data_IF_778767644768
#
_entry.id   IF_778767644768
#
_cell.length_a   1.000
_cell.length_b   1.000
_cell.length_c   1.000
_cell.angle_alpha   90.00
_cell.angle_beta   90.00
_cell.angle_gamma   90.00
#
_symmetry.space_group_name_H-M   'P 1'
#
loop_
_entity.id
_entity.type
_entity.pdbx_description
1 polymer ?
#
# COMPACT_ATOMS: atom_id res chain seq x y z
N UNK A 1 20.25 41.70 -7.14
CA UNK A 1 21.04 40.14 -6.86
C UNK A 1 18.97 40.05 -6.35
N UNK A 2 18.59 38.94 -7.95
CA UNK A 2 17.44 38.83 -7.26
C UNK A 2 17.49 36.56 -7.18
N UNK A 3 17.14 36.32 -6.15
CA UNK A 3 17.66 34.81 -5.20
C UNK A 3 16.67 34.66 -5.74
N UNK A 4 15.77 34.27 -6.83
CA UNK A 4 14.68 32.90 -6.99
C UNK A 4 15.57 31.92 -7.20
N UNK A 5 14.71 30.89 -5.47
CA UNK A 5 14.89 29.72 -5.63
C UNK A 5 13.71 28.77 -4.82
N UNK A 6 12.65 29.65 -4.83
CA UNK A 6 11.47 28.61 -4.18
C UNK A 6 11.89 27.42 -4.86
N UNK A 7 12.34 26.24 -4.50
CA UNK A 7 12.19 25.00 -4.75
C UNK A 7 10.93 24.29 -4.40
N UNK A 8 9.60 24.81 -4.93
CA UNK A 8 8.53 23.96 -4.76
C UNK A 8 8.72 22.34 -4.85
N UNK A 9 9.34 21.61 -3.74
CA UNK A 9 9.33 20.62 -3.38
C UNK A 9 7.98 20.12 -4.12
N UNK A 10 8.03 18.83 -4.16
CA UNK A 10 6.43 18.63 -4.87
C UNK A 10 6.54 17.75 -3.55
N UNK A 11 5.50 18.10 -2.36
CA UNK A 11 4.56 17.20 -1.48
C UNK A 11 3.75 16.26 -2.55
N UNK A 12 4.30 15.40 -2.68
CA UNK A 12 3.23 13.67 -3.09
C UNK A 12 2.33 14.05 -2.21
N UNK A 13 1.47 14.28 -2.93
CA UNK A 13 0.26 14.48 -2.52
C UNK A 13 -0.14 13.19 -1.53
N UNK A 14 0.18 13.34 -0.25
CA UNK A 14 -0.81 11.95 0.78
C UNK A 14 -1.92 11.67 0.86
N UNK A 15 -2.51 11.84 -0.46
CA UNK A 15 -3.95 11.72 -0.59
C UNK A 15 -4.44 11.03 -1.87
N UNK A 16 -3.56 10.28 -2.41
CA UNK A 16 -4.25 9.00 -3.86
C UNK A 16 -4.56 8.09 -3.07
N UNK A 17 -5.06 7.29 -3.67
CA UNK A 17 -5.72 5.75 -3.51
C UNK A 17 -6.26 4.96 -4.48
N UNK A 18 -5.81 3.96 -4.48
CA UNK A 18 -6.48 2.73 -4.81
C UNK A 18 -7.28 1.59 -4.54
N UNK A 19 -8.09 1.36 -5.82
CA UNK A 19 -9.16 0.47 -5.51
C UNK A 19 -8.38 -0.81 -5.77
N UNK A 20 -8.16 -1.57 -4.81
CA UNK A 20 -8.65 -2.89 -4.70
C UNK A 20 -9.72 -4.25 -4.40
N UNK A 21 -9.49 -5.32 -4.66
CA UNK A 21 -10.60 -6.13 -3.92
C UNK A 21 -9.92 -6.94 -2.81
N UNK A 22 -10.51 -6.77 -1.60
CA UNK A 22 -10.61 -7.75 -0.72
C UNK A 22 -10.34 -9.03 -0.70
N UNK A 23 -9.46 -10.29 -0.90
CA UNK A 23 -9.51 -11.56 -1.20
C UNK A 23 -10.22 -12.68 0.03
N UNK A 24 -10.14 -11.72 0.69
CA UNK A 24 -10.95 -12.62 2.41
C UNK A 24 -12.53 -12.53 2.16
N UNK A 25 -12.61 -11.28 2.00
CA UNK A 25 -14.41 -10.90 2.15
C UNK A 25 -14.70 -10.30 0.62
N UNK A 26 -13.90 -10.41 -0.56
CA UNK A 26 -14.85 -10.08 -1.79
C UNK A 26 -15.07 -8.74 -2.09
N UNK A 27 -14.96 -8.00 -1.07
CA UNK A 27 -14.91 -6.38 -1.10
C UNK A 27 -14.08 -5.76 -1.80
N UNK A 28 -14.68 -4.18 -2.39
CA UNK A 28 -13.58 -3.29 -2.85
C UNK A 28 -13.40 -2.01 -1.47
N UNK A 29 -11.82 -2.11 -1.44
CA UNK A 29 -11.46 -1.57 -0.19
C UNK A 29 -10.33 -0.56 -0.93
N UNK A 30 -10.44 0.31 -0.38
CA UNK A 30 -9.06 1.61 -0.78
C UNK A 30 -8.29 1.51 0.08
N UNK A 31 -6.52 1.56 -0.85
CA UNK A 31 -5.48 1.26 -0.38
C UNK A 31 -4.57 2.84 -0.59
N UNK A 32 -3.64 3.18 -0.36
CA UNK A 32 -2.56 4.39 -0.88
C UNK A 32 -2.52 3.77 -1.84
N UNK A 33 -2.36 4.98 -2.57
CA UNK A 33 -1.15 5.10 -4.26
C UNK A 33 0.15 4.68 -4.06
N UNK A 34 0.29 5.08 -3.01
CA UNK A 34 2.32 5.27 -2.91
C UNK A 34 2.70 3.47 -2.60
N UNK A 35 1.86 2.81 -2.24
CA UNK A 35 2.09 1.45 -1.97
C UNK A 35 2.87 0.50 -2.57
N UNK A 36 3.71 -0.24 -2.21
CA UNK A 36 4.78 -0.94 -2.63
C UNK A 36 4.25 -2.45 -3.26
N UNK A 37 4.88 -3.40 -4.07
CA UNK A 37 4.62 -4.66 -4.26
C UNK A 37 5.69 -4.91 -3.32
N UNK A 38 4.96 -6.05 -2.37
CA UNK A 38 5.93 -7.01 -0.57
C UNK A 38 5.14 -5.99 0.22
N UNK A 39 4.70 -4.49 0.30
CA UNK A 39 4.29 -3.87 1.66
C UNK A 39 3.32 -4.69 1.77
N UNK A 40 2.77 -4.35 3.59
CA UNK A 40 1.45 -5.52 4.23
C UNK A 40 0.91 -3.99 4.44
N UNK A 41 -0.07 -3.98 4.48
CA UNK A 41 -1.38 -3.60 4.62
C UNK A 41 -2.62 -4.17 5.49
N UNK A 42 -3.41 -3.11 6.43
CA UNK A 42 -4.46 -3.71 7.16
C UNK A 42 -5.65 -4.18 6.34
N UNK A 43 -6.29 -4.64 6.08
CA UNK A 43 -8.04 -4.82 5.28
C UNK A 43 -8.89 -4.13 6.06
N UNK A 44 -9.08 -2.87 5.84
CA UNK A 44 -10.25 -1.91 6.56
C UNK A 44 -11.27 -2.50 6.76
N UNK A 45 -11.48 -4.00 5.86
CA UNK A 45 -13.22 -4.56 6.26
C UNK A 45 -12.68 -5.48 7.12
N UNK A 46 -11.74 -6.93 6.67
CA UNK A 46 -11.86 -7.41 7.72
C UNK A 46 -10.83 -7.94 8.76
N UNK A 47 -9.91 -6.74 8.74
CA UNK A 47 -8.82 -6.47 9.40
C UNK A 47 -7.37 -7.71 9.21
N UNK A 48 -7.70 -8.41 8.49
CA UNK A 48 -6.65 -9.15 8.05
C UNK A 48 -5.34 -8.28 7.57
N UNK A 49 -4.06 -8.87 7.84
CA UNK A 49 -2.92 -7.95 7.30
C UNK A 49 -2.94 -8.69 5.74
N UNK A 50 -2.84 -7.76 4.94
CA UNK A 50 -2.77 -8.05 3.54
C UNK A 50 -1.24 -7.81 2.62
N UNK A 51 -0.83 -8.82 2.16
CA UNK A 51 0.29 -8.24 0.99
C UNK A 51 0.06 -7.78 -0.08
N UNK A 52 0.77 -6.49 -0.36
CA UNK A 52 0.37 -6.67 -2.19
C UNK A 52 1.59 -7.02 -3.17
N UNK A 53 0.62 -7.72 -3.63
CA UNK A 53 1.41 -8.70 -4.73
C UNK A 53 1.78 -8.40 -6.29
N UNK A 54 0.98 -7.33 -6.53
CA UNK A 54 0.92 -6.63 -8.01
C UNK A 54 0.80 -5.32 -7.98
N UNK A 55 0.64 -4.09 -8.75
CA UNK A 55 0.19 -2.93 -9.15
C UNK A 55 -0.05 -2.26 -10.12
N UNK A 56 -0.30 -3.62 -11.13
CA UNK A 56 -1.04 -3.27 -12.66
C UNK A 56 -1.63 -4.55 -13.06
N UNK A 57 -2.92 -5.31 -12.48
CA UNK A 57 -3.68 -4.53 -11.96
C UNK A 57 -2.71 -4.63 -10.15
N UNK A 58 -3.97 -3.88 -9.63
CA UNK A 58 -3.36 -4.23 -8.36
C UNK A 58 -4.55 -5.20 -7.50
N UNK A 59 -3.32 -5.94 -6.65
CA UNK A 59 -3.84 -7.45 -6.09
C UNK A 59 -3.03 -8.14 -5.28
N UNK A 60 -4.43 -8.35 -4.02
CA UNK A 60 -3.98 -8.40 -2.49
C UNK A 60 -3.92 -10.05 -2.63
N UNK A 61 -3.26 -10.34 -1.45
CA UNK A 61 -3.05 -12.05 -1.01
C UNK A 61 -2.55 -11.81 0.48
N UNK A 62 -3.45 -12.84 1.44
CA UNK A 62 -3.08 -12.90 2.90
C UNK A 62 -1.78 -13.00 3.54
N UNK A 63 -1.65 -11.77 4.31
CA UNK A 63 -0.07 -11.76 4.79
C UNK A 63 0.33 -13.13 5.21
N UNK A 64 1.55 -13.41 4.69
CA UNK A 64 2.23 -14.86 5.01
C UNK A 64 2.41 -14.71 6.51
N UNK A 65 1.99 -15.68 7.73
CA UNK A 65 2.49 -15.35 8.70
C UNK A 65 4.04 -15.65 9.01
N UNK A 66 4.15 -14.42 9.93
CA UNK A 66 5.66 -14.38 10.41
C UNK A 66 6.27 -15.76 10.84
N UNK A 67 7.07 -16.53 9.88
CA UNK A 67 6.99 -18.11 10.63
C UNK A 67 8.64 -17.83 11.27
N UNK A 68 8.20 -18.12 12.88
CA UNK A 68 8.92 -17.75 14.06
C UNK A 68 10.92 -18.81 13.67
N UNK A 69 11.29 -18.64 12.66
CA UNK A 69 12.29 -19.12 12.06
C UNK A 69 12.77 -17.54 11.18
N UNK A 70 12.75 -16.48 11.81
CA UNK A 70 13.74 -15.56 10.96
C UNK A 70 14.85 -15.30 11.56
N UNK A 71 15.86 -16.49 11.09
CA UNK A 71 17.15 -16.92 11.51
C UNK A 71 18.07 -16.73 12.55
N UNK A 72 18.27 -18.06 13.15
CA UNK A 72 19.92 -17.98 13.85
C UNK A 72 21.05 -17.67 12.91
#
# INVERSE_FOLDING_TARGET
MLVHGRVAGTMTSDTDTLTAEDPIAGEEIEIPADVEVGEIIDSPVTGTELEVISLDPVVLEEAPELEEDWGE
#
